data_IF_757384289229
#
_entry.id   IF_757384289229
#
_cell.length_a   1.000
_cell.length_b   1.000
_cell.length_c   1.000
_cell.angle_alpha   90.00
_cell.angle_beta   90.00
_cell.angle_gamma   90.00
#
_symmetry.space_group_name_H-M   'P 1'
#
loop_
_entity.id
_entity.type
_entity.pdbx_description
1 polymer ?
#
# COMPACT_ATOMS: atom_id res chain seq x y z
N UNK A 1 17.91 -17.64 -50.39
CA UNK A 1 18.43 -16.83 -49.85
C UNK A 1 17.40 -15.60 -50.13
N UNK A 2 16.74 -14.57 -49.43
CA UNK A 2 15.93 -13.82 -49.18
C UNK A 2 14.79 -14.52 -48.71
N UNK A 3 14.27 -13.50 -47.18
CA UNK A 3 14.66 -12.38 -46.86
C UNK A 3 14.34 -12.61 -45.16
N UNK A 4 15.24 -12.03 -44.13
CA UNK A 4 14.83 -11.65 -42.79
C UNK A 4 13.60 -11.28 -43.06
N UNK A 5 12.38 -11.37 -41.93
CA UNK A 5 11.25 -9.67 -41.45
C UNK A 5 11.54 -9.79 -40.77
N UNK A 6 12.34 -8.34 -41.18
CA UNK A 6 11.63 -7.31 -40.18
C UNK A 6 11.60 -6.85 -39.38
N UNK A 7 11.79 -6.74 -37.82
CA UNK A 7 11.49 -6.55 -36.61
C UNK A 7 11.05 -4.75 -36.69
N UNK A 8 10.07 -4.63 -36.71
CA UNK A 8 9.48 -3.39 -36.76
C UNK A 8 8.74 -3.21 -35.65
N UNK A 9 8.80 -2.08 -34.36
CA UNK A 9 8.27 -0.93 -33.92
C UNK A 9 7.11 -1.24 -33.26
N UNK A 10 7.15 -1.15 -31.95
CA UNK A 10 6.68 0.41 -31.34
C UNK A 10 7.57 0.62 -30.10
N UNK A 11 9.08 1.42 -30.44
CA UNK A 11 9.88 2.13 -29.14
C UNK A 11 8.88 3.38 -28.67
N UNK A 12 7.97 3.10 -27.36
CA UNK A 12 8.14 4.46 -27.11
C UNK A 12 9.01 5.62 -26.82
N UNK A 13 8.20 6.86 -27.11
CA UNK A 13 9.05 7.75 -27.78
C UNK A 13 9.36 8.81 -26.61
N UNK A 14 9.23 7.88 -25.32
CA UNK A 14 9.50 9.03 -23.97
C UNK A 14 11.39 8.75 -23.26
N UNK A 15 12.05 9.58 -23.33
CA UNK A 15 13.31 9.50 -22.99
C UNK A 15 13.65 9.07 -21.61
N UNK A 16 12.90 7.55 -21.81
CA UNK A 16 13.35 6.73 -20.40
C UNK A 16 14.28 6.68 -19.27
N UNK A 17 15.15 7.95 -19.64
CA UNK A 17 16.01 8.60 -17.89
C UNK A 17 15.77 9.56 -17.59
N UNK A 18 14.78 10.39 -18.23
CA UNK A 18 13.76 11.63 -17.41
C UNK A 18 13.07 10.76 -16.54
N UNK A 19 12.33 9.86 -17.02
CA UNK A 19 11.03 9.54 -16.38
C UNK A 19 11.40 8.44 -14.98
N UNK A 20 12.85 7.53 -15.49
CA UNK A 20 13.25 7.10 -14.86
C UNK A 20 14.21 8.14 -12.87
N UNK A 21 14.30 8.99 -13.23
CA UNK A 21 14.58 10.33 -12.37
C UNK A 21 13.51 11.34 -11.91
N UNK A 22 12.82 11.18 -12.78
CA UNK A 22 11.81 11.90 -11.84
C UNK A 22 11.27 10.96 -11.17
N UNK A 23 10.87 10.03 -11.39
CA UNK A 23 10.35 8.63 -10.51
C UNK A 23 10.66 8.39 -9.29
N UNK A 24 12.44 8.47 -9.32
CA UNK A 24 13.34 8.35 -8.03
C UNK A 24 13.38 9.32 -7.24
N UNK A 25 12.32 10.95 -7.73
CA UNK A 25 12.74 12.15 -6.61
C UNK A 25 11.73 11.73 -6.08
N UNK A 26 10.33 11.72 -7.16
CA UNK A 26 8.91 11.32 -6.25
C UNK A 26 8.89 10.44 -5.27
N UNK A 27 9.86 9.37 -5.44
CA UNK A 27 9.69 8.45 -4.32
C UNK A 27 10.64 8.69 -3.39
N UNK A 28 11.31 9.47 -3.52
CA UNK A 28 12.32 9.94 -2.63
C UNK A 28 11.90 10.82 -1.57
N UNK A 29 11.20 11.97 -2.03
CA UNK A 29 10.32 13.08 -1.56
C UNK A 29 8.91 12.24 -1.14
N UNK A 30 8.54 11.38 -1.29
CA UNK A 30 7.10 10.54 -0.49
C UNK A 30 7.97 9.36 0.60
N UNK A 31 9.21 9.07 0.56
CA UNK A 31 10.02 8.18 1.44
C UNK A 31 10.08 9.02 2.32
N UNK A 32 10.53 10.22 2.43
CA UNK A 32 11.15 11.41 3.61
C UNK A 32 9.63 11.80 3.83
N UNK A 33 8.75 12.32 3.19
CA UNK A 33 7.57 12.37 4.46
C UNK A 33 6.21 12.30 4.72
N UNK A 34 6.95 10.60 4.78
CA UNK A 34 6.03 9.56 5.18
C UNK A 34 6.78 9.31 6.54
N UNK A 35 8.08 9.23 6.40
CA UNK A 35 8.75 8.81 7.48
C UNK A 35 8.79 10.54 8.59
N UNK A 36 8.63 11.38 8.22
CA UNK A 36 8.18 12.66 8.86
C UNK A 36 7.04 12.30 9.73
N UNK A 37 6.09 12.05 8.65
CA UNK A 37 4.41 12.09 9.62
C UNK A 37 4.39 11.06 10.30
N UNK A 38 5.56 9.50 10.15
CA UNK A 38 5.43 8.90 11.38
C UNK A 38 6.00 9.17 11.91
N UNK A 39 6.86 9.72 12.27
CA UNK A 39 7.45 10.29 13.29
C UNK A 39 6.53 11.47 14.29
N UNK A 40 5.97 12.48 14.03
CA UNK A 40 5.30 13.37 14.49
C UNK A 40 4.06 12.54 14.75
N UNK A 41 3.62 11.73 13.96
CA UNK A 41 1.91 11.07 14.70
C UNK A 41 3.02 10.08 15.61
N UNK A 42 3.80 9.17 15.83
CA UNK A 42 4.15 8.73 16.88
C UNK A 42 4.74 9.46 18.10
N UNK A 43 4.82 10.92 18.11
CA UNK A 43 5.10 11.73 19.40
C UNK A 43 3.67 12.35 19.93
N UNK A 44 2.81 12.35 18.76
CA UNK A 44 1.47 13.01 19.36
C UNK A 44 0.74 11.86 19.89
N UNK A 45 1.13 10.52 19.18
CA UNK A 45 0.06 9.36 19.98
C UNK A 45 1.11 9.23 21.75
N UNK A 46 1.85 9.40 21.33
CA UNK A 46 2.66 8.91 22.39
C UNK A 46 2.42 10.11 23.64
N UNK A 47 2.64 11.21 23.04
CA UNK A 47 1.67 12.41 24.27
C UNK A 47 0.68 12.31 24.34
N UNK A 48 -0.42 11.84 24.04
CA UNK A 48 -1.76 11.79 23.86
C UNK A 48 -2.03 10.46 24.77
N UNK A 49 -1.27 9.45 24.59
CA UNK A 49 -1.64 8.20 25.76
C UNK A 49 -1.01 8.24 27.47
N UNK A 50 -0.33 9.45 27.64
CA UNK A 50 0.22 9.72 28.81
C UNK A 50 -0.54 10.79 29.29
N UNK A 51 -0.94 11.92 28.44
CA UNK A 51 -1.28 13.04 28.89
C UNK A 51 -3.48 12.81 29.61
N UNK A 52 -3.76 11.36 29.10
CA UNK A 52 -5.63 10.97 29.03
C UNK A 52 -6.13 10.89 30.05
N UNK A 53 -6.71 11.25 30.81
CA UNK A 53 -7.47 10.88 32.15
C UNK A 53 -8.73 11.17 31.74
N UNK A 54 -9.36 10.12 32.26
CA UNK A 54 -9.58 8.16 32.09
C UNK A 54 -9.32 8.08 31.19
N UNK A 55 -8.19 7.10 31.13
CA UNK A 55 -7.10 6.66 29.96
C UNK A 55 -8.63 5.67 29.57
N UNK A 56 -8.83 4.54 30.15
CA UNK A 56 -10.58 3.90 29.61
C UNK A 56 -11.85 4.39 29.71
N UNK A 57 -12.84 3.94 28.86
CA UNK A 57 -12.75 3.06 27.72
C UNK A 57 -11.71 3.99 26.34
N UNK A 58 -12.49 5.03 26.23
CA UNK A 58 -12.10 6.18 25.00
C UNK A 58 -10.61 6.25 24.80
N UNK A 59 -9.92 6.71 25.58
CA UNK A 59 -8.39 6.55 25.42
C UNK A 59 -7.37 5.81 24.60
N UNK A 60 -8.58 4.81 25.35
CA UNK A 60 -7.18 3.29 24.59
C UNK A 60 -7.92 3.07 23.46
N UNK A 61 -9.38 3.37 22.99
CA UNK A 61 -9.66 2.64 21.73
C UNK A 61 -9.14 3.85 20.71
N UNK A 62 -8.92 5.13 21.50
CA UNK A 62 -8.03 6.47 20.37
C UNK A 62 -6.60 5.93 20.16
N UNK A 63 -6.41 5.10 21.37
CA UNK A 63 -4.56 5.18 21.35
C UNK A 63 -4.08 3.50 19.98
N UNK A 64 -4.93 2.83 20.61
CA UNK A 64 -4.76 1.61 19.82
C UNK A 64 -4.74 2.03 18.70
N UNK A 65 -6.25 2.39 17.84
CA UNK A 65 -6.45 3.64 16.51
C UNK A 65 -4.92 4.67 15.94
N UNK A 66 -4.39 4.91 17.05
CA UNK A 66 -3.24 5.97 16.51
C UNK A 66 -2.32 4.91 16.35
N UNK A 67 -1.76 3.43 16.82
CA UNK A 67 -0.76 3.13 16.67
C UNK A 67 -1.04 2.07 15.41
N UNK A 68 -2.50 2.02 15.31
CA UNK A 68 -2.61 0.92 14.17
C UNK A 68 -2.44 2.33 12.74
N UNK A 69 -2.90 3.54 13.02
CA UNK A 69 -2.37 4.54 11.54
C UNK A 69 -0.48 4.58 11.59
N UNK A 70 0.42 4.31 13.02
CA UNK A 70 1.24 4.64 12.67
C UNK A 70 1.72 3.22 11.91
N UNK A 71 1.51 2.21 12.12
CA UNK A 71 2.11 0.66 11.71
C UNK A 71 1.66 1.13 9.97
N UNK A 72 0.56 1.79 9.86
CA UNK A 72 -0.14 1.42 8.24
C UNK A 72 1.20 2.49 7.90
N UNK A 73 1.68 3.39 8.41
CA UNK A 73 2.76 4.50 7.65
C UNK A 73 3.75 3.66 7.24
N UNK A 74 4.47 3.13 8.30
CA UNK A 74 5.47 1.99 8.52
C UNK A 74 5.35 1.33 7.46
N UNK A 75 4.35 0.92 7.24
CA UNK A 75 4.38 -0.48 6.18
C UNK A 75 4.22 0.11 5.12
N UNK A 76 3.74 1.64 4.74
CA UNK A 76 3.48 2.12 3.95
C UNK A 76 5.29 2.55 2.81
N UNK A 77 6.14 3.10 4.02
CA UNK A 77 7.54 3.55 3.98
C UNK A 77 8.23 2.54 3.38
N UNK A 78 7.95 0.85 4.20
CA UNK A 78 8.95 -0.42 3.76
C UNK A 78 8.25 -0.51 1.91
N UNK A 79 6.79 -0.47 1.98
CA UNK A 79 6.45 -0.89 0.42
C UNK A 79 6.85 0.36 -0.39
N UNK A 80 7.37 1.67 -0.40
CA UNK A 80 7.62 2.42 -1.06
C UNK A 80 9.31 1.99 -1.56
N UNK A 81 10.29 1.85 0.18
CA UNK A 81 11.44 1.78 -0.04
C UNK A 81 11.80 0.29 -0.86
N UNK A 82 11.02 -0.98 -0.69
CA UNK A 82 11.27 -1.38 -1.34
C UNK A 82 11.19 -1.30 -2.80
N UNK A 83 10.34 -0.68 -3.44
CA UNK A 83 10.27 -0.47 -4.81
C UNK A 83 11.59 0.59 -5.59
N UNK A 84 12.24 1.27 -4.41
CA UNK A 84 13.97 1.42 -5.03
C UNK A 84 15.17 0.55 -5.29
N UNK A 85 14.73 -0.55 -4.32
CA UNK A 85 16.07 -1.51 -4.54
C UNK A 85 15.62 -2.44 -5.71
N UNK A 86 14.64 -2.57 -6.41
CA UNK A 86 14.02 -3.07 -7.74
C UNK A 86 14.13 -2.42 -9.15
N UNK A 87 15.21 -2.03 -9.47
CA UNK A 87 15.28 -1.04 -10.54
C UNK A 87 14.69 -1.96 -11.73
N UNK A 88 13.78 -1.07 -12.47
CA UNK A 88 13.01 -1.76 -13.70
C UNK A 88 11.87 -2.63 -13.63
N UNK A 89 10.69 -1.76 -13.87
CA UNK A 89 8.84 -2.13 -14.05
C UNK A 89 8.71 -4.21 -13.89
N UNK A 90 8.93 -4.59 -13.20
CA UNK A 90 8.23 -5.89 -13.45
C UNK A 90 7.04 -5.84 -12.66
N UNK A 91 6.15 -5.75 -13.43
CA UNK A 91 4.62 -5.84 -13.38
C UNK A 91 4.27 -6.38 -11.69
N UNK A 92 5.14 -8.17 -11.75
CA UNK A 92 4.96 -8.83 -10.80
C UNK A 92 4.90 -7.93 -9.58
N UNK A 93 6.20 -7.22 -9.09
CA UNK A 93 6.86 -6.80 -8.05
C UNK A 93 5.63 -5.33 -7.45
N UNK A 94 5.23 -5.26 -8.74
CA UNK A 94 3.95 -3.99 -8.57
C UNK A 94 3.05 -4.62 -7.72
N UNK A 95 2.25 -6.01 -8.43
CA UNK A 95 0.98 -6.29 -8.20
C UNK A 95 1.47 -6.62 -6.87
N UNK A 96 2.27 -6.97 -6.28
CA UNK A 96 2.75 -7.55 -4.74
C UNK A 96 2.59 -6.40 -3.75
N UNK A 97 3.35 -5.81 -4.13
CA UNK A 97 3.12 -4.23 -3.87
C UNK A 97 1.39 -4.09 -3.17
N UNK A 98 0.52 -4.01 -4.12
CA UNK A 98 -0.22 -3.32 -4.49
C UNK A 98 -1.72 -4.59 -3.27
N UNK A 99 -1.60 -5.17 -3.53
CA UNK A 99 -1.66 -7.23 -2.29
C UNK A 99 -1.24 -6.78 -1.24
N UNK A 100 -0.05 -6.03 -1.23
CA UNK A 100 0.33 -6.19 0.43
C UNK A 100 -0.77 -4.88 1.33
N UNK A 101 -0.34 -3.70 0.31
CA UNK A 101 -1.33 -2.55 0.85
C UNK A 101 -2.63 -2.21 0.88
N UNK A 102 -3.20 -3.40 0.19
CA UNK A 102 -4.64 -3.91 0.10
C UNK A 102 -5.13 -4.48 1.30
N UNK A 103 -4.29 -5.82 1.47
CA UNK A 103 -4.56 -6.54 2.55
C UNK A 103 -4.38 -6.05 4.15
N UNK A 104 -3.56 -4.69 4.37
CA UNK A 104 -3.24 -4.29 5.54
C UNK A 104 -4.58 -3.14 5.53
N UNK A 105 -4.91 -2.55 5.02
CA UNK A 105 -6.48 -1.73 4.36
C UNK A 105 -7.49 -2.27 5.86
N UNK A 106 -7.53 -3.61 5.25
CA UNK A 106 -8.79 -4.46 5.26
C UNK A 106 -8.40 -4.80 6.84
N UNK A 107 -7.07 -5.39 7.10
CA UNK A 107 -6.54 -5.31 8.72
C UNK A 107 -6.62 -4.50 9.68
N UNK A 108 -6.24 -2.99 9.31
CA UNK A 108 -6.73 -1.99 9.76
C UNK A 108 -8.28 -1.73 10.37
N UNK A 109 -9.15 -1.45 9.03
CA UNK A 109 -10.65 -1.20 9.35
C UNK A 109 -11.37 -2.31 10.11
N UNK A 110 -10.64 -3.63 9.71
CA UNK A 110 -11.21 -5.05 10.44
C UNK A 110 -10.81 -4.50 11.84
N UNK A 111 -9.65 -3.92 12.17
CA UNK A 111 -9.68 -3.88 13.60
C UNK A 111 -9.88 -2.57 14.64
N UNK A 112 -10.46 -1.76 13.46
CA UNK A 112 -10.67 -0.38 14.16
C UNK A 112 -12.22 -0.72 14.66
N UNK A 113 -13.02 -1.88 13.66
CA UNK A 113 -14.21 -2.08 13.80
C UNK A 113 -14.46 -2.89 15.48
N UNK A 114 -13.69 -3.49 15.45
CA UNK A 114 -13.60 -4.39 16.34
C UNK A 114 -13.92 -3.56 17.78
N UNK A 115 -12.74 -2.76 17.59
CA UNK A 115 -12.46 -1.92 18.58
C UNK A 115 -13.47 -0.39 19.18
N UNK A 116 -14.21 -0.41 18.28
CA UNK A 116 -15.07 0.58 17.88
C UNK A 116 -16.40 -0.08 18.05
N UNK A 117 -16.66 -0.94 18.52
CA UNK A 117 -17.87 -2.06 18.65
C UNK A 117 -18.79 -0.86 19.65
N UNK A 118 -19.20 0.51 19.51
CA UNK A 118 -20.53 0.99 19.79
C UNK A 118 -21.04 1.84 18.68
N UNK A 119 -20.04 1.94 17.57
CA UNK A 119 -21.22 2.09 16.33
C UNK A 119 -21.78 1.71 15.94
N UNK A 120 -22.96 2.84 15.77
CA UNK A 120 -24.21 2.82 14.88
C UNK A 120 -23.91 1.86 13.57
N UNK A 121 -25.56 0.84 13.42
CA UNK A 121 -25.37 0.10 12.35
C UNK A 121 -25.36 0.40 10.87
N UNK A 122 -25.88 1.62 10.62
CA UNK A 122 -24.93 2.54 9.24
C UNK A 122 -23.92 2.14 9.20
N UNK A 123 -22.98 2.59 10.15
CA UNK A 123 -21.70 2.81 9.99
C UNK A 123 -20.70 1.63 10.12
N UNK A 124 -21.09 0.83 10.62
CA UNK A 124 -20.52 -0.65 10.63
C UNK A 124 -20.84 -1.51 9.32
N UNK A 125 -21.76 -1.44 8.65
CA UNK A 125 -22.17 -1.29 7.29
C UNK A 125 -21.44 -1.12 6.41
N UNK A 126 -21.23 0.38 6.23
CA UNK A 126 -20.82 0.99 5.35
C UNK A 126 -19.02 0.30 5.33
N UNK A 127 -17.90 0.42 6.83
CA UNK A 127 -17.31 -0.57 7.20
C UNK A 127 -16.97 -2.07 6.76
N UNK A 128 -17.94 -2.28 6.34
CA UNK A 128 -18.14 -3.97 6.17
C UNK A 128 -18.07 -4.00 4.39
N UNK A 129 -19.17 -3.08 3.64
CA UNK A 129 -18.65 -2.95 2.47
C UNK A 129 -17.25 -2.31 1.65
N UNK A 130 -16.80 -1.70 2.52
CA UNK A 130 -15.42 -1.00 2.46
C UNK A 130 -14.55 -2.51 2.12
N UNK A 131 -14.36 -3.03 3.58
CA UNK A 131 -13.33 -4.53 3.66
C UNK A 131 -13.86 -5.04 2.45
N UNK A 132 -15.27 -5.69 2.33
CA UNK A 132 -15.86 -6.28 1.51
C UNK A 132 -15.08 -6.18 -0.36
N UNK A 133 -15.19 -4.55 -0.86
CA UNK A 133 -14.21 -3.99 -1.62
C UNK A 133 -13.04 -4.52 -2.12
N UNK A 134 -12.13 -3.75 -0.75
CA UNK A 134 -10.79 -4.07 -0.60
C UNK A 134 -10.40 -6.07 -0.56
N UNK A 135 -11.41 -6.54 -0.07
CA UNK A 135 -10.90 -8.55 -0.30
C UNK A 135 -11.37 -8.41 -1.86
N UNK A 136 -12.11 -8.07 -2.70
CA UNK A 136 -12.21 -7.94 -3.70
C UNK A 136 -11.10 -7.87 -4.79
N UNK A 137 -10.48 -6.23 -4.50
CA UNK A 137 -9.30 -5.54 -5.22
C UNK A 137 -8.30 -6.79 -4.76
N UNK A 138 -8.29 -7.53 -3.84
CA UNK A 138 -6.94 -8.42 -3.41
C UNK A 138 -7.43 -9.79 -4.01
N UNK A 139 -8.39 -9.96 -4.63
CA UNK A 139 -8.52 -11.67 -5.45
C UNK A 139 -8.37 -11.19 -6.58
N UNK A 140 -8.70 -10.14 -7.41
CA UNK A 140 -8.51 -9.66 -8.54
C UNK A 140 -6.49 -9.33 -8.46
N UNK A 141 -6.17 -8.81 -7.87
CA UNK A 141 -4.42 -8.52 -7.82
C UNK A 141 -3.87 -9.83 -8.37
N UNK A 142 -4.33 -10.60 -7.13
CA UNK A 142 -3.66 -12.07 -6.92
C UNK A 142 -3.90 -13.06 -8.01
N UNK A 143 -4.85 -12.91 -8.96
CA UNK A 143 -5.42 -13.17 -10.35
C UNK A 143 -4.29 -12.59 -11.17
N UNK A 144 -4.11 -11.72 -11.45
CA UNK A 144 -3.64 -10.51 -12.37
C UNK A 144 -2.23 -11.25 -11.75
N UNK A 145 -1.07 -11.53 -10.56
CA UNK A 145 -0.23 -12.03 -10.76
C UNK A 145 -0.21 -13.17 -11.24
N UNK A 146 -1.37 -13.85 -11.26
CA UNK A 146 -1.19 -15.74 -11.48
C UNK A 146 -1.63 -15.64 -13.10
N UNK A 147 -1.80 -15.02 -13.60
CA UNK A 147 -2.03 -14.76 -15.37
C UNK A 147 -0.51 -13.93 -15.53
N UNK A 148 0.22 -12.84 -14.97
CA UNK A 148 1.12 -12.62 -15.33
C UNK A 148 2.37 -14.00 -15.39
N UNK A 149 2.73 -14.52 -14.14
CA UNK A 149 3.47 -15.73 -13.91
C UNK A 149 3.36 -16.73 -15.02
N UNK A 150 1.76 -17.00 -15.25
CA UNK A 150 1.46 -17.81 -16.79
C UNK A 150 1.95 -17.55 -17.72
N UNK A 151 1.79 -16.30 -18.35
CA UNK A 151 2.90 -15.77 -19.37
C UNK A 151 4.00 -15.95 -19.86
N UNK A 152 4.33 -15.32 -18.59
CA UNK A 152 5.86 -15.64 -18.32
C UNK A 152 6.57 -17.35 -18.60
N UNK A 153 5.81 -18.15 -17.93
CA UNK A 153 6.21 -19.56 -18.16
C UNK A 153 6.06 -20.48 -19.38
N UNK A 154 5.35 -19.34 -20.65
CA UNK A 154 4.82 -19.98 -22.19
C UNK A 154 5.89 -19.63 -22.64
N UNK A 155 7.34 -18.57 -22.66
CA UNK A 155 8.47 -17.93 -23.71
C UNK A 155 9.44 -18.75 -23.24
N UNK A 156 8.75 -19.86 -22.44
CA UNK A 156 10.65 -20.95 -22.27
C UNK A 156 10.22 -22.05 -23.01
#
# INVERSE_FOLDING_TARGET
MAKEQKKDIETSILPVKYVDFVEDIFHAVLAIALFIIGVVAFFYTAKRLLETAPFFPNGMIQGINDILFIVIILEILRTVISRFTDGVYQLDKFLIIGVIAAVRHILTVGASLTLESTKSDAAFERALYEMGLNALIVIALVFAIFLSKAAHKNKL
#
